data_IF_092249199051
#
_entry.id   IF_092249199051
#
_cell.length_a   1.000
_cell.length_b   1.000
_cell.length_c   1.000
_cell.angle_alpha   90.00
_cell.angle_beta   90.00
_cell.angle_gamma   90.00
#
_symmetry.space_group_name_H-M   'P 1'
#
loop_
_entity.id
_entity.type
_entity.pdbx_description
1 polymer ?
#
# COMPACT_ATOMS: atom_id res chain seq x y z
N UNK A 1 -8.37 -8.77 12.68
CA UNK A 1 -6.91 -8.43 12.61
C UNK A 1 -6.03 -8.77 12.44
N UNK A 2 -4.35 -8.35 12.62
CA UNK A 2 -3.56 -9.20 12.52
C UNK A 2 -3.72 -10.21 13.21
N UNK A 3 -3.03 -11.63 12.53
CA UNK A 3 -2.65 -12.94 13.27
C UNK A 3 -1.60 -12.48 14.03
N UNK A 4 -1.42 -13.02 15.52
CA UNK A 4 -0.15 -13.21 15.78
C UNK A 4 0.42 -14.81 16.25
N UNK A 5 1.32 -15.09 15.35
CA UNK A 5 1.99 -16.11 14.96
C UNK A 5 2.51 -16.84 16.37
N UNK A 6 2.97 -15.97 17.21
CA UNK A 6 3.56 -16.16 17.93
C UNK A 6 3.19 -17.56 18.93
N UNK A 7 2.06 -16.03 19.40
CA UNK A 7 0.88 -16.51 20.40
C UNK A 7 0.20 -17.68 19.85
N UNK A 8 -0.39 -18.07 18.27
CA UNK A 8 -0.59 -19.19 17.99
C UNK A 8 -0.07 -20.57 17.99
N UNK A 9 1.63 -20.15 18.07
CA UNK A 9 2.28 -21.72 18.20
C UNK A 9 2.69 -22.00 19.48
N UNK A 10 3.01 -21.18 20.78
CA UNK A 10 3.64 -20.78 21.63
C UNK A 10 3.22 -21.94 22.72
N UNK A 11 1.57 -21.97 22.87
CA UNK A 11 0.95 -23.00 23.47
C UNK A 11 1.45 -24.70 22.95
N UNK A 12 1.74 -24.93 21.53
CA UNK A 12 1.94 -26.07 21.00
C UNK A 12 3.61 -26.01 20.85
N UNK A 13 4.68 -26.12 21.62
CA UNK A 13 6.05 -26.29 21.93
C UNK A 13 6.76 -27.81 21.51
N UNK A 14 5.48 -28.54 21.86
CA UNK A 14 5.77 -30.04 21.83
C UNK A 14 5.73 -30.25 19.92
N UNK A 15 5.19 -29.92 19.20
CA UNK A 15 5.41 -30.17 17.79
C UNK A 15 6.56 -29.77 17.36
N UNK A 16 7.51 -28.87 17.72
CA UNK A 16 8.88 -28.09 17.56
C UNK A 16 9.84 -28.86 18.40
N UNK A 17 11.28 -29.07 17.28
CA UNK A 17 12.45 -29.41 17.59
C UNK A 17 13.46 -28.25 18.03
N UNK A 18 13.10 -26.93 17.40
CA UNK A 18 13.26 -25.58 17.85
C UNK A 18 12.49 -24.29 17.28
N UNK A 19 11.80 -24.00 17.79
CA UNK A 19 10.45 -22.99 17.98
C UNK A 19 11.05 -21.19 18.43
N UNK A 20 10.63 -20.25 17.32
CA UNK A 20 11.30 -19.10 18.20
C UNK A 20 10.75 -17.70 17.08
N UNK A 21 10.33 -16.43 17.32
CA UNK A 21 10.14 -15.38 16.51
C UNK A 21 9.41 -14.48 17.61
N UNK A 22 8.02 -13.25 16.65
CA UNK A 22 7.50 -12.31 17.02
C UNK A 22 6.43 -12.16 16.84
N UNK A 23 5.32 -11.68 16.80
CA UNK A 23 3.83 -11.43 16.48
C UNK A 23 3.58 -11.46 14.84
N UNK A 24 4.36 -10.89 14.24
CA UNK A 24 4.49 -10.93 12.62
C UNK A 24 5.60 -12.24 11.94
N UNK A 25 6.15 -12.94 12.47
CA UNK A 25 7.16 -13.94 11.96
C UNK A 25 7.56 -15.26 13.07
N UNK A 26 7.45 -16.12 12.83
CA UNK A 26 8.44 -17.14 13.46
C UNK A 26 8.69 -17.86 12.40
N UNK A 27 10.06 -18.80 13.15
CA UNK A 27 10.95 -19.59 12.22
C UNK A 27 10.85 -20.86 13.28
N UNK A 28 10.98 -22.12 13.02
CA UNK A 28 10.63 -23.41 13.61
C UNK A 28 11.28 -24.60 12.86
N UNK A 29 11.25 -25.43 13.40
CA UNK A 29 12.03 -27.11 12.87
C UNK A 29 10.96 -28.02 13.65
N UNK A 30 10.40 -28.40 12.74
CA UNK A 30 9.55 -30.12 12.80
C UNK A 30 9.83 -31.30 12.32
N UNK A 31 9.32 -31.95 12.31
CA UNK A 31 9.20 -33.29 11.76
C UNK A 31 8.38 -33.28 10.98
N UNK A 32 8.77 -33.92 9.80
CA UNK A 32 7.60 -33.62 8.15
C UNK A 32 6.26 -34.29 8.91
N UNK A 33 6.22 -35.71 9.92
CA UNK A 33 5.16 -36.16 9.99
C UNK A 33 4.78 -35.24 10.90
N UNK A 34 4.61 -33.93 11.35
CA UNK A 34 4.27 -32.84 12.57
C UNK A 34 3.49 -31.83 11.69
N UNK A 35 3.45 -32.04 10.03
CA UNK A 35 3.44 -31.01 9.25
C UNK A 35 1.76 -30.52 9.52
N UNK A 36 1.01 -32.10 9.44
CA UNK A 36 -0.71 -31.79 9.62
C UNK A 36 -1.33 -31.29 11.40
N UNK A 37 -0.29 -31.49 12.09
CA UNK A 37 -0.61 -31.14 13.22
C UNK A 37 -0.62 -29.81 13.60
N UNK A 38 0.71 -29.17 13.06
CA UNK A 38 0.94 -27.73 12.60
C UNK A 38 -0.03 -27.20 11.80
N UNK A 39 -0.77 -27.45 10.35
CA UNK A 39 -1.42 -26.96 9.73
C UNK A 39 -2.75 -26.55 10.59
N UNK A 40 -3.39 -27.85 11.43
CA UNK A 40 -4.34 -27.97 12.01
C UNK A 40 -4.37 -27.02 13.63
N UNK A 41 -3.48 -26.67 13.98
CA UNK A 41 -3.43 -25.25 15.20
C UNK A 41 -3.67 -23.60 14.37
N UNK A 42 -2.61 -23.75 13.17
CA UNK A 42 -2.94 -22.64 12.55
C UNK A 42 -3.99 -22.46 12.37
N UNK A 43 -4.90 -23.23 12.04
CA UNK A 43 -6.38 -23.15 11.19
C UNK A 43 -7.36 -22.90 12.45
N UNK A 44 -7.28 -23.35 13.34
CA UNK A 44 -8.40 -23.53 14.43
C UNK A 44 -8.07 -22.16 14.92
N UNK A 45 -6.59 -21.45 15.06
CA UNK A 45 -6.25 -20.42 16.05
C UNK A 45 -6.67 -19.04 14.82
N UNK A 46 -6.82 -19.01 13.53
CA UNK A 46 -7.16 -18.23 12.00
C UNK A 46 -9.01 -18.48 12.49
N UNK A 47 -9.24 -19.15 12.97
CA UNK A 47 -11.08 -19.83 12.85
C UNK A 47 -11.85 -18.71 13.70
N UNK A 48 -10.96 -19.42 15.57
CA UNK A 48 -11.44 -19.04 16.67
C UNK A 48 -10.90 -16.95 16.89
N UNK A 49 -9.70 -16.55 16.36
CA UNK A 49 -9.49 -15.42 16.78
C UNK A 49 -10.63 -14.52 15.22
N UNK A 50 -11.61 -15.05 14.41
CA UNK A 50 -12.18 -14.50 13.75
C UNK A 50 -11.65 -13.90 12.62
N UNK A 51 -10.19 -14.47 12.03
CA UNK A 51 -9.81 -13.46 11.30
C UNK A 51 -10.33 -13.54 10.07
N UNK A 52 -10.84 -12.47 9.62
CA UNK A 52 -11.33 -11.68 8.44
C UNK A 52 -10.18 -12.22 7.22
N UNK A 53 -10.28 -13.29 6.69
CA UNK A 53 -9.36 -13.10 5.79
C UNK A 53 -9.71 -12.41 3.50
N UNK A 54 -11.11 -12.28 4.10
CA UNK A 54 -12.01 -11.46 3.27
C UNK A 54 -11.98 -10.11 3.62
N UNK A 55 -11.50 -9.73 4.50
CA UNK A 55 -11.29 -7.74 4.50
C UNK A 55 -10.62 -7.58 3.96
N UNK A 56 -10.77 -6.46 3.01
CA UNK A 56 -10.22 -5.34 2.31
C UNK A 56 -9.14 -4.46 3.34
N UNK A 57 -8.09 -4.37 2.71
CA UNK A 57 -6.75 -3.72 3.16
C UNK A 57 -7.67 -2.26 3.93
N UNK A 58 -7.54 -1.76 4.98
CA UNK A 58 -7.79 -0.57 5.47
C UNK A 58 -6.72 0.55 4.29
N UNK A 59 -6.81 1.18 4.02
CA UNK A 59 -6.30 2.74 3.06
C UNK A 59 -6.86 3.85 4.11
N UNK A 60 -5.53 3.88 5.00
CA UNK A 60 -6.10 5.60 6.08
C UNK A 60 -5.07 6.49 4.96
N UNK A 61 -5.99 7.71 4.91
CA UNK A 61 -5.66 8.92 4.50
C UNK A 61 -5.37 9.88 4.89
N UNK A 62 -4.01 10.06 5.27
CA UNK A 62 -3.75 11.23 6.34
C UNK A 62 -4.08 12.76 6.21
N UNK A 63 -4.66 13.49 5.00
CA UNK A 63 -5.08 14.48 4.68
C UNK A 63 -5.88 14.90 3.38
N UNK A 64 -6.48 15.75 3.73
CA UNK A 64 -7.11 16.17 2.18
C UNK A 64 -6.16 17.47 1.60
N UNK A 65 -5.94 17.10 0.19
CA UNK A 65 -5.16 17.43 -0.57
C UNK A 65 -5.88 18.51 -1.62
N UNK A 66 -5.45 20.09 -1.69
CA UNK A 66 -6.37 20.35 -2.51
C UNK A 66 -4.54 21.10 -3.68
N UNK A 67 -4.83 20.65 -4.68
CA UNK A 67 -3.87 20.87 -6.15
C UNK A 67 -3.52 21.91 -6.18
N UNK A 68 -3.90 23.02 -5.82
CA UNK A 68 -3.76 25.04 -5.81
C UNK A 68 -3.21 25.07 -4.89
N UNK A 69 -2.85 24.06 -3.60
CA UNK A 69 -1.88 24.39 -2.37
C UNK A 69 -0.45 23.96 -2.46
N UNK A 70 -0.53 22.55 -3.85
CA UNK A 70 0.67 21.97 -3.34
C UNK A 70 2.00 22.39 -4.48
N UNK A 71 2.99 22.83 -3.50
CA UNK A 71 4.05 23.78 -4.29
C UNK A 71 5.45 22.21 -4.23
N UNK A 72 6.42 22.41 -4.75
CA UNK A 72 8.03 21.98 -4.84
C UNK A 72 7.88 21.66 -3.12
N UNK A 73 8.34 23.00 -2.49
CA UNK A 73 8.54 23.72 -1.09
C UNK A 73 7.40 21.97 -0.36
N UNK A 74 6.44 22.21 -0.32
CA UNK A 74 5.66 21.69 0.29
C UNK A 74 5.94 19.98 0.36
N UNK A 75 6.28 19.18 -0.97
CA UNK A 75 7.17 17.68 -0.91
C UNK A 75 8.00 18.01 -0.41
N UNK A 76 9.14 18.93 -0.32
CA UNK A 76 10.23 18.81 0.20
C UNK A 76 10.11 19.09 1.11
N UNK A 77 8.87 19.67 1.94
CA UNK A 77 9.10 19.52 3.75
C UNK A 77 8.53 18.20 4.38
N UNK A 78 7.91 17.69 3.17
CA UNK A 78 7.07 16.11 3.90
C UNK A 78 8.57 15.44 3.88
N UNK A 79 9.09 15.74 2.59
CA UNK A 79 10.64 14.28 2.61
C UNK A 79 11.17 14.68 3.66
N UNK A 80 11.60 15.86 4.71
CA UNK A 80 12.01 15.60 5.58
C UNK A 80 11.59 15.42 6.86
N UNK A 81 10.19 14.11 6.80
CA UNK A 81 9.98 13.47 7.85
C UNK A 81 10.69 11.92 7.53
N UNK A 82 11.42 11.80 6.77
CA UNK A 82 12.26 10.77 6.51
C UNK A 82 12.89 10.31 7.29
N UNK A 83 13.50 9.02 8.14
CA UNK A 83 13.67 8.53 6.99
C UNK A 83 11.99 7.52 7.05
N UNK A 84 11.31 7.21 5.67
CA UNK A 84 9.99 6.21 6.01
C UNK A 84 10.27 5.13 5.72
N UNK A 85 9.21 3.95 6.33
CA UNK A 85 9.21 2.73 6.50
C UNK A 85 7.93 2.41 7.10
N UNK A 86 8.62 1.00 8.15
CA UNK A 86 7.07 0.24 8.27
C UNK A 86 6.11 0.86 9.08
N UNK A 87 7.26 1.46 10.33
CA UNK A 87 6.61 2.66 11.31
C UNK A 87 6.48 3.89 11.36
N UNK A 88 6.83 4.61 9.74
CA UNK A 88 6.59 5.66 9.33
C UNK A 88 6.45 5.83 7.90
N UNK A 89 5.07 5.49 8.01
CA UNK A 89 5.11 5.72 6.13
C UNK A 89 4.80 7.16 5.12
N UNK A 90 5.04 7.03 4.06
CA UNK A 90 4.66 8.62 3.33
C UNK A 90 3.26 8.65 3.31
N UNK A 91 2.96 9.73 3.76
CA UNK A 91 1.50 9.98 3.71
C UNK A 91 0.99 9.96 2.40
N UNK A 92 -0.35 9.30 3.09
CA UNK A 92 -1.32 9.39 1.82
C UNK A 92 -2.11 10.04 2.01
N UNK A 93 -2.43 10.81 0.68
CA UNK A 93 -2.92 12.23 0.64
C UNK A 93 -4.41 11.88 -0.62
N UNK A 94 -5.42 12.19 -0.26
CA UNK A 94 -6.81 12.31 -0.72
C UNK A 94 -7.09 13.33 -1.55
N UNK A 95 -7.67 13.15 -2.38
CA UNK A 95 -7.36 14.30 -3.57
C UNK A 95 -8.87 13.95 -4.51
N UNK A 96 -9.33 15.08 -4.89
CA UNK A 96 -11.02 15.48 -5.33
C UNK A 96 -10.83 16.68 -6.44
N UNK A 97 -12.05 16.78 -6.73
CA UNK A 97 -12.37 17.86 -7.49
C UNK A 97 -11.44 18.01 -8.65
N UNK A 98 -10.73 17.77 -9.50
CA UNK A 98 -9.25 17.82 -10.20
C UNK A 98 -10.44 17.92 -11.80
N UNK A 99 -9.54 17.89 -13.18
CA UNK A 99 -9.93 17.61 -14.30
C UNK A 99 -8.77 16.57 -14.41
N UNK A 100 -9.05 15.52 -15.50
CA UNK A 100 -8.01 14.54 -16.06
C UNK A 100 -7.43 15.54 -17.58
N UNK A 101 -6.58 16.15 -17.56
CA UNK A 101 -5.91 16.63 -18.82
C UNK A 101 -5.70 15.62 -19.47
N UNK A 102 -5.05 14.36 -19.55
CA UNK A 102 -4.53 13.13 -20.52
C UNK A 102 -4.88 11.88 -19.32
N UNK A 103 -4.79 11.17 -20.11
CA UNK A 103 -5.18 9.84 -19.38
C UNK A 103 -4.53 8.71 -20.45
N UNK A 104 -2.76 8.15 -19.82
CA UNK A 104 -2.13 7.22 -21.02
C UNK A 104 -1.70 6.17 -20.56
N UNK A 105 -1.35 5.28 -21.01
CA UNK A 105 -0.26 3.77 -20.70
C UNK A 105 1.50 4.26 -20.36
N UNK A 106 2.01 3.70 -19.78
CA UNK A 106 3.24 3.94 -20.05
C UNK A 106 4.42 2.34 -19.74
N UNK A 107 5.65 2.45 -19.46
CA UNK A 107 6.47 1.38 -19.81
C UNK A 107 5.75 -0.05 -20.10
N UNK A 108 7.11 -1.24 -19.99
CA UNK A 108 6.47 -2.26 -20.69
C UNK A 108 5.14 -3.03 -20.77
N UNK A 109 5.09 -3.11 -21.63
CA UNK A 109 3.75 -3.75 -21.89
C UNK A 109 2.48 -2.78 -21.66
N UNK A 110 2.66 -1.69 -21.44
CA UNK A 110 1.63 -0.62 -21.05
C UNK A 110 0.62 -0.83 -19.55
N UNK A 111 1.63 -1.08 -18.79
CA UNK A 111 1.74 -2.15 -17.70
C UNK A 111 0.82 -0.46 -16.61
N UNK A 112 1.53 0.48 -16.81
CA UNK A 112 1.34 1.73 -15.46
C UNK A 112 0.00 2.62 -16.56
N UNK A 113 -0.41 3.43 -15.01
CA UNK A 113 -1.17 4.39 -16.01
C UNK A 113 -0.55 5.50 -15.50
N UNK A 114 -0.70 6.73 -16.41
CA UNK A 114 0.05 7.59 -16.33
C UNK A 114 -1.25 8.98 -16.68
N UNK A 115 -1.84 9.96 -15.78
CA UNK A 115 -2.43 10.99 -15.97
C UNK A 115 -1.54 12.47 -15.68
N UNK A 116 -2.30 13.28 -16.80
CA UNK A 116 -2.04 14.45 -16.09
C UNK A 116 -3.45 15.39 -15.53
N UNK A 117 -3.49 16.25 -14.42
CA UNK A 117 -4.44 16.33 -13.48
C UNK A 117 -4.28 18.03 -13.12
N UNK A 118 -5.56 18.65 -13.26
CA UNK A 118 -5.05 19.59 -13.03
C UNK A 118 -6.66 20.62 -11.64
N UNK A 119 -6.33 21.50 -11.28
CA UNK A 119 -7.53 22.48 -10.78
C UNK A 119 -7.07 23.95 -10.57
N UNK A 120 -7.43 24.65 -11.44
CA UNK A 120 -7.16 26.12 -12.06
C UNK A 120 -6.16 26.35 -12.41
N UNK A 121 -5.57 26.87 -12.39
CA UNK A 121 -3.54 26.68 -12.64
C UNK A 121 -2.97 26.16 -12.38
N UNK A 122 -3.14 24.82 -11.34
CA UNK A 122 -2.02 23.71 -10.71
C UNK A 122 -2.07 22.66 -11.90
N UNK A 123 -0.81 21.82 -11.80
CA UNK A 123 -1.20 21.17 -12.90
C UNK A 123 0.25 20.07 -12.49
N UNK A 124 -0.59 18.74 -12.34
CA UNK A 124 0.59 17.33 -11.40
C UNK A 124 0.23 16.62 -12.77
N UNK A 125 1.30 16.24 -12.93
CA UNK A 125 1.41 14.35 -12.94
C UNK A 125 1.23 13.20 -12.18
N UNK A 126 0.27 11.95 -12.03
CA UNK A 126 0.30 10.88 -11.34
C UNK A 126 0.43 9.87 -11.92
N UNK A 127 1.38 8.87 -11.43
CA UNK A 127 1.43 7.62 -11.53
C UNK A 127 0.97 6.67 -10.80
N UNK A 128 -0.05 5.56 -11.61
CA UNK A 128 -0.77 4.20 -10.92
C UNK A 128 0.13 3.01 -11.46
N UNK A 129 1.11 2.57 -10.63
CA UNK A 129 1.94 1.23 -11.14
C UNK A 129 0.92 0.13 -11.51
N UNK A 130 1.22 -0.91 -12.12
CA UNK A 130 0.21 -1.95 -12.78
C UNK A 130 -1.38 -1.63 -12.99
N UNK A 131 -1.65 -0.26 -13.09
CA UNK A 131 -2.88 -0.11 -13.84
C UNK A 131 -3.23 0.64 -14.76
N UNK A 132 -2.55 0.45 -15.73
CA UNK A 132 -2.55 0.53 -17.26
C UNK A 132 -4.10 0.63 -17.77
N UNK A 133 -4.68 -0.84 -17.46
CA UNK A 133 -6.00 -1.41 -17.92
C UNK A 133 -7.17 -0.07 -17.74
N UNK A 134 -6.71 0.73 -16.75
CA UNK A 134 -7.79 1.89 -16.15
C UNK A 134 -7.95 3.31 -17.35
N UNK A 135 -6.77 3.35 -18.24
CA UNK A 135 -6.61 4.68 -19.17
C UNK A 135 -7.40 5.21 -19.76
N UNK A 136 -8.39 3.97 -20.36
CA UNK A 136 -9.95 4.80 -20.53
C UNK A 136 -10.82 5.42 -20.23
N UNK A 137 -10.81 4.52 -19.00
CA UNK A 137 -12.01 4.25 -17.52
C UNK A 137 -11.48 6.12 -17.18
N UNK A 138 -10.39 6.12 -16.83
CA UNK A 138 -10.20 7.52 -16.25
C UNK A 138 -10.18 8.65 -16.61
N UNK A 139 -9.75 8.58 -18.48
CA UNK A 139 -10.09 9.30 -19.46
C UNK A 139 -11.49 9.92 -19.58
N UNK A 140 -12.63 9.02 -19.23
CA UNK A 140 -13.90 9.46 -19.53
C UNK A 140 -14.76 9.90 -18.58
N UNK A 141 -14.17 9.43 -16.90
CA UNK A 141 -15.01 9.57 -15.91
C UNK A 141 -14.68 10.74 -15.72
N UNK A 142 -15.60 11.33 -14.75
CA UNK A 142 -15.57 12.39 -14.01
C UNK A 142 -15.57 12.39 -12.94
N UNK A 143 -15.78 13.26 -11.55
CA UNK A 143 -15.19 13.05 -10.09
C UNK A 143 -14.79 11.80 -9.56
N UNK A 144 -13.76 11.59 -10.30
CA UNK A 144 -12.97 11.02 -9.98
C UNK A 144 -12.16 11.27 -8.49
N UNK A 145 -11.60 10.43 -7.51
CA UNK A 145 -11.37 10.77 -6.58
C UNK A 145 -9.54 9.69 -6.59
N UNK A 146 -8.41 10.62 -5.88
CA UNK A 146 -7.39 9.73 -5.84
C UNK A 146 -6.66 9.70 -4.69
N UNK A 147 -6.30 8.53 -4.08
CA UNK A 147 -5.27 8.75 -2.96
C UNK A 147 -3.82 8.52 -3.63
N UNK A 148 -2.77 9.39 -3.13
CA UNK A 148 -1.60 9.62 -3.58
C UNK A 148 -0.30 9.71 -2.66
N UNK A 149 0.42 9.59 -3.09
CA UNK A 149 1.75 9.89 -2.67
C UNK A 149 2.59 10.90 -3.10
N UNK A 150 2.81 12.31 -2.40
CA UNK A 150 3.94 12.86 -2.77
C UNK A 150 5.15 12.50 -3.23
N UNK A 151 5.84 13.16 -4.49
CA UNK A 151 7.26 12.76 -4.65
C UNK A 151 7.82 13.79 -5.61
N UNK A 152 8.85 13.79 -5.56
CA UNK A 152 10.04 14.67 -6.26
C UNK A 152 10.68 13.99 -7.45
N UNK A 153 9.90 14.11 -9.28
CA UNK A 153 10.46 13.81 -9.91
C UNK A 153 11.47 14.51 -10.21
N UNK A 154 12.46 13.75 -10.74
CA UNK A 154 13.93 14.16 -11.22
C UNK A 154 14.77 13.86 -12.91
N UNK A 155 14.21 14.26 -13.71
CA UNK A 155 14.50 13.90 -14.78
C UNK A 155 15.16 14.42 -15.67
N UNK A 156 16.56 14.28 -16.54
CA UNK A 156 17.00 15.06 -17.42
C UNK A 156 17.22 16.72 -17.30
N UNK A 157 17.96 16.69 -15.55
CA UNK A 157 18.13 17.83 -15.38
C UNK A 157 16.82 18.98 -14.71
N UNK A 158 15.70 18.30 -15.31
CA UNK A 158 14.50 19.13 -14.89
C UNK A 158 13.62 18.60 -13.58
N UNK A 159 12.86 19.37 -12.58
CA UNK A 159 12.34 18.85 -11.34
C UNK A 159 10.63 19.23 -11.83
#
# INVERSE_FOLDING_TARGET
EAVDIFEALDPHRDLFIAFGGHAGAAGMTLEVEKLSDLSQVLEDYVREKGADAGGKNKLNLDEELDLETLSLETVKNFERLAPFGMNNQKPVFYIKDFQVESARTMGAGNAHLKLKISKGEASFEVVAFGQGRWATEFGQTKNLELAVKLSVNQWNGQT
#
